data_IF_987034144925
#
_entry.id   IF_987034144925
#
_cell.length_a   1.000
_cell.length_b   1.000
_cell.length_c   1.000
_cell.angle_alpha   90.00
_cell.angle_beta   90.00
_cell.angle_gamma   90.00
#
_symmetry.space_group_name_H-M   'P 1'
#
loop_
_entity.id
_entity.type
_entity.pdbx_description
1 polymer ?
#
# COMPACT_ATOMS: atom_id res chain seq x y z
N UNK A 1 19.00 -10.99 -16.16
CA UNK A 1 18.34 -9.74 -17.21
C UNK A 1 17.22 -8.70 -16.53
N UNK A 2 16.25 -8.92 -16.30
CA UNK A 2 15.51 -7.66 -15.69
C UNK A 2 16.02 -7.26 -14.34
N UNK A 3 16.51 -7.93 -13.42
CA UNK A 3 17.02 -7.88 -11.96
C UNK A 3 18.01 -6.84 -12.53
N UNK A 4 19.09 -7.60 -13.40
CA UNK A 4 20.40 -7.15 -13.48
C UNK A 4 20.38 -5.18 -14.30
N UNK A 5 19.47 -4.94 -14.89
CA UNK A 5 18.98 -3.88 -15.19
C UNK A 5 18.45 -3.09 -14.34
N UNK A 6 17.88 -3.34 -13.14
CA UNK A 6 17.25 -2.87 -11.43
C UNK A 6 18.71 -2.06 -10.98
N UNK A 7 19.16 -3.48 -10.91
CA UNK A 7 20.87 -2.94 -10.06
C UNK A 7 21.56 -2.13 -10.70
N UNK A 8 21.71 -1.63 -12.38
CA UNK A 8 22.29 -0.57 -12.53
C UNK A 8 22.31 0.76 -12.18
N UNK A 9 20.87 0.92 -11.90
CA UNK A 9 20.36 2.16 -11.28
C UNK A 9 20.75 2.61 -10.22
N UNK A 10 21.13 3.15 -9.40
CA UNK A 10 21.58 3.84 -8.11
C UNK A 10 20.55 3.70 -7.43
N UNK A 11 21.06 3.57 -6.20
CA UNK A 11 20.05 3.50 -4.65
C UNK A 11 18.85 4.31 -4.67
N UNK A 12 19.31 5.96 -5.01
CA UNK A 12 18.23 6.84 -5.12
C UNK A 12 16.90 6.67 -5.62
N UNK A 13 17.98 6.33 -7.09
CA UNK A 13 16.80 5.91 -8.32
C UNK A 13 15.55 5.01 -7.78
N UNK A 14 16.40 3.78 -7.53
CA UNK A 14 15.48 2.42 -6.99
C UNK A 14 14.70 3.03 -5.98
N UNK A 15 14.70 3.70 -4.77
CA UNK A 15 13.87 4.16 -3.84
C UNK A 15 12.79 4.80 -4.44
N UNK A 16 13.23 6.05 -5.76
CA UNK A 16 12.19 7.07 -6.24
C UNK A 16 11.28 5.82 -6.89
N UNK A 17 11.99 4.83 -7.63
CA UNK A 17 10.50 4.40 -8.38
C UNK A 17 9.93 2.94 -7.47
N UNK A 18 10.33 2.91 -6.17
CA UNK A 18 9.70 2.19 -5.68
C UNK A 18 8.49 3.17 -4.90
N UNK A 19 8.81 4.02 -4.55
CA UNK A 19 8.00 5.38 -4.34
C UNK A 19 6.90 5.16 -4.96
N UNK A 20 7.13 5.58 -6.01
CA UNK A 20 6.10 6.07 -7.21
C UNK A 20 5.26 4.46 -7.39
N UNK A 21 5.65 3.35 -7.05
CA UNK A 21 5.07 2.03 -7.23
C UNK A 21 4.02 1.55 -6.38
N UNK A 22 4.36 2.10 -5.04
CA UNK A 22 3.64 2.03 -3.81
C UNK A 22 2.48 2.77 -3.76
N UNK A 23 2.56 4.14 -4.18
CA UNK A 23 1.98 5.44 -4.37
C UNK A 23 0.72 5.18 -5.02
N UNK A 24 0.91 4.69 -6.24
CA UNK A 24 0.45 4.28 -7.48
C UNK A 24 -0.80 2.83 -7.31
N UNK A 25 0.15 1.93 -6.57
CA UNK A 25 -0.95 0.99 -5.53
C UNK A 25 -1.77 1.03 -4.63
N UNK A 26 -1.37 2.06 -3.65
CA UNK A 26 -2.63 2.74 -3.03
C UNK A 26 -3.45 3.38 -3.38
N UNK A 27 -3.21 3.96 -4.34
CA UNK A 27 -4.12 4.92 -5.01
C UNK A 27 -5.02 4.02 -5.45
N UNK A 28 -4.73 2.80 -6.37
CA UNK A 28 -5.41 1.64 -7.05
C UNK A 28 -6.51 0.98 -6.37
N UNK A 29 -5.68 0.75 -4.41
CA UNK A 29 -6.43 0.31 -3.87
C UNK A 29 -7.74 1.37 -3.49
N UNK A 30 -7.45 2.34 -3.17
CA UNK A 30 -8.46 3.41 -2.27
C UNK A 30 -9.17 3.68 -3.47
N UNK A 31 -9.50 3.42 -4.48
CA UNK A 31 -10.13 4.14 -5.46
C UNK A 31 -11.36 2.60 -5.82
N UNK A 32 -10.67 1.58 -5.41
CA UNK A 32 -11.68 0.08 -5.52
C UNK A 32 -12.33 0.42 -4.21
N UNK A 33 -12.31 0.76 -3.24
CA UNK A 33 -12.73 0.48 -1.84
C UNK A 33 -14.55 1.12 -2.18
N UNK A 34 -15.25 0.50 -1.12
CA UNK A 34 -16.50 1.38 -1.12
C UNK A 34 -16.73 2.34 -0.48
N UNK A 35 -17.49 3.78 -1.63
CA UNK A 35 -17.47 4.81 -0.68
C UNK A 35 -18.45 4.91 0.74
N UNK A 36 -18.18 6.03 1.47
CA UNK A 36 -18.52 6.19 2.62
C UNK A 36 -18.55 5.74 3.89
N UNK A 37 -16.99 4.38 3.73
CA UNK A 37 -16.58 4.10 5.06
C UNK A 37 -16.49 4.73 6.22
N UNK A 38 -16.83 4.80 7.19
CA UNK A 38 -16.00 5.52 8.24
C UNK A 38 -14.32 5.69 8.40
N UNK A 39 -14.15 6.24 9.36
CA UNK A 39 -12.40 6.45 8.82
C UNK A 39 -11.53 4.91 9.38
N UNK A 40 -12.20 4.31 10.23
CA UNK A 40 -11.76 3.26 11.05
C UNK A 40 -12.20 1.91 10.03
N UNK A 41 -13.65 1.78 9.29
CA UNK A 41 -13.33 1.13 8.43
C UNK A 41 -12.66 1.15 6.95
N UNK A 42 -12.43 2.21 6.61
CA UNK A 42 -11.22 2.73 5.76
C UNK A 42 -9.91 2.04 5.74
N UNK A 43 -9.49 2.24 7.21
CA UNK A 43 -8.05 2.06 7.39
C UNK A 43 -8.36 0.47 7.54
N UNK A 44 -8.94 -0.17 8.30
CA UNK A 44 -8.93 -2.02 8.60
C UNK A 44 -9.45 -2.60 6.35
N UNK A 45 -9.96 -1.48 5.88
CA UNK A 45 -10.22 -1.93 4.56
C UNK A 45 -8.59 -1.69 3.91
N UNK A 46 -8.37 -0.84 3.87
CA UNK A 46 -6.60 -0.09 3.14
C UNK A 46 -5.93 -1.39 4.05
N UNK A 47 -5.65 -1.88 4.91
CA UNK A 47 -4.74 -2.78 5.52
C UNK A 47 -4.86 -4.29 5.19
N UNK A 48 -6.17 -4.36 5.05
CA UNK A 48 -6.25 -5.72 4.91
C UNK A 48 -5.87 -5.74 2.83
N UNK A 49 -6.35 -5.16 2.27
CA UNK A 49 -6.34 -5.27 0.71
C UNK A 49 -4.76 -4.93 0.14
N UNK A 50 -4.26 -4.20 1.57
CA UNK A 50 -2.21 -4.10 1.22
C UNK A 50 -1.35 -5.12 1.48
N UNK A 51 -2.22 -5.93 2.58
CA UNK A 51 -1.34 -6.81 2.86
C UNK A 51 -1.88 -8.52 3.30
N UNK A 52 -3.03 -8.81 3.12
CA UNK A 52 -3.76 -10.01 2.98
C UNK A 52 -4.80 -10.27 4.51
N UNK A 53 -4.31 -9.42 5.49
CA UNK A 53 -4.08 -9.27 6.99
C UNK A 53 -5.48 -8.97 7.40
N UNK A 54 -6.22 -9.30 8.33
CA UNK A 54 -7.21 -8.44 9.02
C UNK A 54 -6.38 -7.68 10.37
N UNK A 55 -6.70 -6.41 10.33
CA UNK A 55 -6.19 -5.57 11.75
C UNK A 55 -7.04 -6.66 12.92
N UNK A 56 -6.16 -6.23 14.40
CA UNK A 56 -6.80 -6.83 15.44
C UNK A 56 -7.91 -6.11 15.82
N UNK A 57 -8.70 -7.12 16.41
CA UNK A 57 -10.47 -6.83 16.54
C UNK A 57 -10.26 -5.52 18.20
N UNK A 58 -8.84 -5.30 18.73
CA UNK A 58 -8.70 -3.97 19.45
C UNK A 58 -7.83 -3.48 19.29
N UNK A 59 -7.88 -3.30 18.16
CA UNK A 59 -6.75 -2.00 17.31
C UNK A 59 -6.87 -1.05 17.58
N UNK A 60 -8.52 -0.49 17.26
CA UNK A 60 -8.95 0.84 17.50
C UNK A 60 -9.33 1.05 19.14
N UNK A 61 -9.44 0.40 20.14
CA UNK A 61 -9.90 0.27 21.78
C UNK A 61 -8.17 1.34 22.45
N UNK A 62 -8.82 1.72 22.74
CA UNK A 62 -8.32 3.05 23.49
C UNK A 62 -7.76 1.79 24.66
#
# INVERSE_FOLDING_TARGET
>A
MQNDLWMKRTPQERARFASAMFAAARQTIIASLPKHLSEQEFKKQLFFRTYGEHLPNDFFKD
#
